data_IF_919384289796
#
_entry.id   IF_919384289796
#
_cell.length_a   1.000
_cell.length_b   1.000
_cell.length_c   1.000
_cell.angle_alpha   90.00
_cell.angle_beta   90.00
_cell.angle_gamma   90.00
#
_symmetry.space_group_name_H-M   'P 1'
#
loop_
_entity.id
_entity.type
_entity.pdbx_description
1 polymer ?
#
# COMPACT_ATOMS: atom_id res chain seq x y z
N UNK A 1 -32.74 52.59 -17.90
CA UNK A 1 -33.23 51.18 -18.77
C UNK A 1 -32.03 50.17 -19.02
N UNK A 2 -31.83 49.75 -17.81
CA UNK A 2 -30.35 48.67 -18.07
C UNK A 2 -30.32 47.60 -16.21
N UNK A 3 -30.98 47.74 -15.93
CA UNK A 3 -31.39 47.25 -14.31
C UNK A 3 -32.71 46.12 -14.06
N UNK A 4 -33.29 45.77 -15.43
CA UNK A 4 -34.74 45.05 -15.66
C UNK A 4 -34.35 43.79 -16.07
N UNK A 5 -32.89 44.00 -16.77
CA UNK A 5 -32.57 42.91 -17.76
C UNK A 5 -31.75 41.69 -16.80
N UNK A 6 -31.04 41.83 -15.83
CA UNK A 6 -30.43 40.69 -14.70
C UNK A 6 -31.63 40.21 -13.78
N UNK A 7 -32.72 40.01 -14.03
CA UNK A 7 -33.44 39.58 -12.41
C UNK A 7 -34.39 38.32 -13.75
N UNK A 8 -34.15 38.35 -15.22
CA UNK A 8 -35.25 37.51 -16.17
C UNK A 8 -34.10 36.52 -15.99
N UNK A 9 -32.18 36.63 -15.97
CA UNK A 9 -31.39 35.45 -16.15
C UNK A 9 -30.91 34.48 -14.84
N UNK A 10 -31.19 34.96 -13.66
CA UNK A 10 -31.40 33.99 -12.63
C UNK A 10 -32.44 33.08 -12.54
N UNK A 11 -33.93 33.91 -13.05
CA UNK A 11 -34.76 32.99 -12.28
C UNK A 11 -35.08 31.57 -13.10
N UNK A 12 -34.51 30.76 -13.72
CA UNK A 12 -34.71 29.42 -14.46
C UNK A 12 -33.92 28.55 -14.74
N UNK A 13 -33.03 28.32 -13.29
CA UNK A 13 -32.35 26.90 -13.24
C UNK A 13 -32.50 26.05 -11.79
N UNK A 14 -33.81 26.18 -11.28
CA UNK A 14 -34.39 25.33 -10.33
C UNK A 14 -35.54 24.51 -10.83
N UNK A 15 -35.88 23.59 -11.40
CA UNK A 15 -36.47 22.32 -11.71
C UNK A 15 -35.65 21.21 -11.99
N UNK A 16 -35.65 20.39 -10.55
CA UNK A 16 -36.40 19.32 -10.26
C UNK A 16 -36.16 17.94 -11.75
N UNK A 17 -35.74 17.22 -11.49
CA UNK A 17 -35.93 15.89 -11.74
C UNK A 17 -35.25 14.54 -10.60
N UNK A 18 -35.91 14.04 -9.92
CA UNK A 18 -35.60 13.06 -8.85
C UNK A 18 -36.64 11.56 -9.66
N UNK A 19 -35.92 11.24 -10.44
CA UNK A 19 -36.15 10.09 -11.03
C UNK A 19 -35.74 8.51 -10.50
N UNK A 20 -36.79 8.05 -9.15
CA UNK A 20 -36.26 6.78 -8.32
C UNK A 20 -36.76 5.67 -9.36
N UNK A 21 -35.92 5.00 -10.14
CA UNK A 21 -36.73 4.11 -10.89
C UNK A 21 -36.86 2.62 -9.64
N UNK A 22 -38.01 1.88 -10.32
CA UNK A 22 -38.12 0.63 -9.81
C UNK A 22 -37.29 -0.52 -10.33
N UNK A 23 -36.78 -1.39 -9.62
CA UNK A 23 -36.60 -2.58 -9.76
C UNK A 23 -37.24 -3.91 -9.76
N UNK A 24 -38.14 -4.47 -10.47
CA UNK A 24 -38.52 -5.67 -10.57
C UNK A 24 -38.43 -6.28 -11.62
N UNK A 25 -37.36 -7.40 -11.08
CA UNK A 25 -37.29 -8.52 -11.79
C UNK A 25 -36.44 -9.64 -10.85
N UNK A 26 -37.20 -10.90 -10.51
CA UNK A 26 -37.33 -11.54 -11.15
C UNK A 26 -36.12 -12.76 -11.55
N UNK A 27 -36.02 -14.07 -10.32
CA UNK A 27 -34.63 -14.43 -10.59
C UNK A 27 -34.26 -15.08 -11.77
N UNK A 28 -32.93 -15.12 -11.98
CA UNK A 28 -31.99 -16.48 -12.53
C UNK A 28 -31.00 -16.89 -11.67
N UNK A 29 -30.17 -18.10 -11.66
CA UNK A 29 -29.15 -18.85 -10.51
C UNK A 29 -28.53 -17.94 -11.15
N UNK A 30 -27.06 -17.59 -10.28
CA UNK A 30 -25.50 -17.12 -10.77
C UNK A 30 -25.32 -18.25 -10.02
N UNK A 31 -24.91 -19.62 -10.34
CA UNK A 31 -23.69 -20.71 -9.80
C UNK A 31 -22.40 -20.26 -10.27
N UNK A 32 -21.80 -19.59 -8.82
CA UNK A 32 -20.49 -19.21 -9.19
C UNK A 32 -20.10 -20.75 -8.64
N UNK A 33 -19.60 -21.03 -10.20
CA UNK A 33 -18.12 -21.92 -9.99
C UNK A 33 -17.22 -22.15 -9.90
N UNK A 34 -16.73 -22.81 -8.60
CA UNK A 34 -15.35 -22.56 -7.80
C UNK A 34 -14.02 -22.98 -8.67
N UNK A 35 -13.43 -22.19 -9.08
CA UNK A 35 -11.89 -22.98 -9.71
C UNK A 35 -11.73 -24.61 -9.24
N UNK A 36 -12.01 -25.52 -9.82
CA UNK A 36 -11.37 -26.93 -9.71
C UNK A 36 -10.13 -27.30 -10.50
N UNK A 37 -9.11 -28.10 -9.82
CA UNK A 37 -8.54 -28.41 -9.94
C UNK A 37 -7.81 -29.26 -11.58
N UNK A 38 -9.58 -29.82 -12.10
CA UNK A 38 -9.34 -30.10 -13.31
C UNK A 38 -9.73 -29.36 -14.40
N UNK A 39 -9.99 -27.72 -14.29
CA UNK A 39 -10.70 -27.19 -14.96
C UNK A 39 -10.05 -25.72 -14.66
N UNK A 40 -8.75 -25.02 -14.68
CA UNK A 40 -8.40 -23.63 -14.25
C UNK A 40 -8.35 -23.24 -15.10
N UNK A 41 -9.60 -22.85 -14.85
CA UNK A 41 -9.73 -20.92 -15.82
C UNK A 41 -9.26 -20.52 -16.29
N UNK A 42 -9.60 -20.43 -18.02
CA UNK A 42 -8.82 -19.54 -18.78
C UNK A 42 -8.76 -17.85 -18.20
N UNK A 43 -9.13 -17.42 -17.16
CA UNK A 43 -8.96 -16.39 -16.98
C UNK A 43 -7.72 -15.83 -16.88
N UNK A 44 -7.80 -15.20 -18.57
CA UNK A 44 -6.61 -14.36 -19.49
C UNK A 44 -5.26 -14.36 -18.90
N UNK A 45 -4.30 -15.35 -19.21
CA UNK A 45 -2.93 -15.51 -18.89
C UNK A 45 -2.46 -13.68 -18.72
N UNK A 46 -2.08 -13.57 -17.26
CA UNK A 46 -1.43 -12.70 -16.84
C UNK A 46 -0.28 -13.02 -16.19
N UNK A 47 0.71 -13.84 -17.26
CA UNK A 47 2.24 -13.85 -16.45
C UNK A 47 2.58 -12.43 -16.08
N UNK A 48 2.47 -11.80 -15.08
CA UNK A 48 3.36 -11.42 -14.20
C UNK A 48 3.45 -10.03 -15.24
N UNK A 49 2.37 -9.32 -14.95
CA UNK A 49 2.51 -7.50 -15.71
C UNK A 49 4.23 -7.16 -15.32
N UNK A 50 4.98 -7.26 -15.78
CA UNK A 50 6.68 -6.60 -15.39
C UNK A 50 6.31 -5.24 -14.52
N UNK A 51 7.35 -5.26 -13.36
CA UNK A 51 6.73 -4.45 -11.87
C UNK A 51 7.23 -2.96 -12.66
N UNK A 52 6.16 -2.10 -12.50
CA UNK A 52 6.76 -0.87 -13.43
C UNK A 52 7.34 -0.50 -12.68
N UNK A 53 8.73 0.03 -13.10
CA UNK A 53 9.94 0.83 -12.91
C UNK A 53 9.70 2.04 -11.67
N UNK A 54 9.53 1.75 -10.64
CA UNK A 54 9.43 3.08 -9.85
C UNK A 54 10.61 4.30 -10.22
N UNK A 55 10.09 5.00 -11.05
CA UNK A 55 10.96 6.31 -11.20
C UNK A 55 11.85 6.71 -9.26
N UNK A 56 13.11 6.31 -9.31
CA UNK A 56 13.67 6.96 -8.39
C UNK A 56 14.67 8.25 -9.05
N UNK A 57 14.08 9.21 -8.57
CA UNK A 57 14.25 10.68 -9.58
C UNK A 57 15.08 11.37 -8.41
N UNK A 58 16.12 10.81 -7.40
CA UNK A 58 16.83 11.34 -6.96
C UNK A 58 18.33 10.59 -6.71
N UNK A 59 18.58 9.28 -7.63
CA UNK A 59 19.95 8.75 -7.53
C UNK A 59 20.41 8.19 -8.69
N UNK A 60 19.78 8.75 -9.37
CA UNK A 60 19.91 8.45 -11.28
C UNK A 60 21.09 8.81 -12.01
N UNK A 61 22.23 9.84 -11.39
CA UNK A 61 23.14 10.15 -12.23
C UNK A 61 24.19 9.65 -12.24
N UNK A 62 24.61 8.60 -11.34
CA UNK A 62 26.02 8.03 -11.26
C UNK A 62 26.41 6.57 -11.32
N UNK A 63 25.00 6.16 -12.18
CA UNK A 63 25.17 4.60 -12.49
C UNK A 63 25.95 4.42 -14.31
N UNK A 64 25.99 4.48 -14.53
CA UNK A 64 26.74 4.17 -16.06
C UNK A 64 26.69 2.61 -16.47
N UNK A 65 25.71 2.17 -16.54
CA UNK A 65 25.54 0.82 -16.59
C UNK A 65 26.28 0.10 -18.09
N UNK A 66 27.62 -0.31 -18.28
CA UNK A 66 28.49 -1.13 -19.07
C UNK A 66 27.56 -1.72 -19.46
N UNK A 67 27.20 -1.60 -21.19
CA UNK A 67 26.27 -2.47 -22.02
C UNK A 67 27.22 -3.67 -22.25
N UNK A 68 26.70 -5.02 -21.38
CA UNK A 68 27.61 -6.09 -21.52
C UNK A 68 26.55 -6.65 -22.61
N UNK A 69 27.23 -7.94 -23.06
CA UNK A 69 26.10 -8.94 -24.07
C UNK A 69 25.12 -9.28 -23.55
N UNK A 70 24.12 -9.48 -24.57
CA UNK A 70 22.76 -9.92 -24.32
C UNK A 70 22.78 -11.23 -23.33
N UNK A 71 23.43 -12.34 -23.61
CA UNK A 71 23.87 -13.19 -22.35
C UNK A 71 24.39 -12.95 -21.33
N UNK A 72 25.15 -12.11 -21.07
CA UNK A 72 25.43 -11.78 -19.57
C UNK A 72 24.80 -10.56 -18.62
N UNK A 73 23.87 -10.01 -19.65
CA UNK A 73 22.38 -9.49 -18.97
C UNK A 73 21.83 -9.93 -18.24
N UNK A 74 21.05 -10.91 -18.96
CA UNK A 74 20.43 -12.21 -18.34
C UNK A 74 20.89 -12.94 -16.67
N UNK A 75 22.13 -13.43 -17.09
CA UNK A 75 23.07 -13.93 -15.53
C UNK A 75 23.11 -12.68 -14.44
N UNK A 76 23.41 -11.19 -14.77
CA UNK A 76 23.34 -10.16 -14.04
C UNK A 76 21.84 -9.91 -13.72
N UNK A 77 20.88 -9.87 -14.30
CA UNK A 77 19.58 -10.31 -13.86
C UNK A 77 19.00 -11.24 -13.23
N UNK A 78 19.67 -12.22 -13.04
CA UNK A 78 19.11 -13.56 -13.01
C UNK A 78 19.47 -13.40 -10.69
N UNK A 79 20.89 -12.60 -10.78
CA UNK A 79 21.75 -12.29 -9.83
C UNK A 79 21.22 -11.52 -8.63
N UNK A 80 20.49 -10.80 -9.46
CA UNK A 80 19.77 -9.43 -9.11
C UNK A 80 18.52 -9.63 -8.67
N UNK A 81 17.84 -10.59 -8.82
CA UNK A 81 16.84 -11.67 -8.50
C UNK A 81 17.23 -12.17 -6.97
N UNK A 82 17.79 -12.99 -7.42
CA UNK A 82 18.28 -13.90 -6.70
C UNK A 82 18.75 -12.81 -5.03
N UNK A 83 19.29 -11.89 -5.52
CA UNK A 83 20.05 -10.34 -4.39
C UNK A 83 18.62 -9.98 -3.58
N UNK A 84 17.50 -9.55 -4.72
CA UNK A 84 16.61 -9.11 -3.53
C UNK A 84 15.93 -10.25 -2.83
N UNK A 85 15.61 -11.52 -3.97
CA UNK A 85 14.87 -12.80 -3.18
C UNK A 85 15.64 -12.94 -1.39
N UNK A 86 17.04 -13.13 -1.57
CA UNK A 86 17.50 -13.25 0.07
C UNK A 86 17.07 -12.11 0.91
N UNK A 87 17.45 -10.86 0.07
CA UNK A 87 17.27 -9.66 1.11
C UNK A 87 15.70 -9.62 1.91
N UNK A 88 14.78 -9.82 1.09
CA UNK A 88 13.45 -9.95 1.63
C UNK A 88 13.15 -10.92 2.37
N UNK A 89 13.84 -12.20 2.04
CA UNK A 89 13.44 -13.32 3.15
C UNK A 89 13.89 -12.98 4.18
N UNK A 90 15.23 -12.21 4.51
CA UNK A 90 15.34 -11.90 5.54
C UNK A 90 15.09 -10.88 6.37
N UNK A 91 14.19 -9.70 5.56
CA UNK A 91 13.89 -8.69 6.11
C UNK A 91 12.51 -9.43 6.66
N UNK A 92 11.32 -10.19 5.82
CA UNK A 92 10.58 -11.17 6.71
C UNK A 92 10.67 -12.02 7.90
N UNK A 93 12.04 -12.62 7.95
CA UNK A 93 12.27 -13.06 9.31
C UNK A 93 12.62 -12.03 10.60
N UNK A 94 13.19 -11.28 9.84
CA UNK A 94 13.42 -10.82 11.23
C UNK A 94 12.14 -9.54 11.19
N UNK A 95 11.24 -8.91 11.37
CA UNK A 95 9.76 -8.78 11.10
C UNK A 95 8.73 -10.14 11.87
N UNK A 96 9.03 -11.38 12.02
CA UNK A 96 8.73 -12.64 12.44
C UNK A 96 9.54 -12.79 13.78
N UNK A 97 10.54 -12.12 13.62
CA UNK A 97 10.74 -12.15 15.28
C UNK A 97 10.54 -11.33 15.70
N UNK A 98 9.63 -10.11 15.54
CA UNK A 98 9.44 -9.00 16.36
C UNK A 98 8.33 -9.67 17.60
N UNK A 99 8.53 -9.13 18.26
CA UNK A 99 7.47 -9.96 19.49
C UNK A 99 6.18 -8.98 19.30
N UNK A 100 4.87 -9.72 19.38
CA UNK A 100 3.60 -9.36 19.14
C UNK A 100 3.50 -7.64 19.28
N UNK A 101 3.77 -7.64 20.50
CA UNK A 101 3.89 -6.03 20.99
C UNK A 101 4.91 -4.99 21.26
N UNK A 102 5.32 -4.91 19.98
CA UNK A 102 6.65 -4.17 20.32
C UNK A 102 6.39 -2.54 20.14
N UNK A 103 5.46 -2.41 18.98
CA UNK A 103 5.09 -0.61 18.30
C UNK A 103 4.56 -0.22 19.74
N UNK A 104 4.95 0.83 20.06
CA UNK A 104 4.88 2.08 21.11
C UNK A 104 3.10 2.29 20.40
N UNK A 105 2.82 2.46 19.16
CA UNK A 105 2.17 3.10 18.67
C UNK A 105 0.59 1.92 18.95
N UNK A 106 0.84 0.92 19.14
CA UNK A 106 -0.26 -0.38 19.13
C UNK A 106 -0.69 0.34 21.08
N UNK A 107 -0.03 0.88 21.89
CA UNK A 107 -0.29 0.89 22.97
C UNK A 107 -1.13 2.76 23.03
N UNK A 108 -1.45 3.19 21.76
CA UNK A 108 -2.01 4.54 21.53
C UNK A 108 -1.19 5.67 22.01
N UNK A 109 0.38 4.93 21.94
CA UNK A 109 1.53 6.43 22.21
C UNK A 109 1.57 7.17 20.62
N UNK A 110 1.33 8.27 20.62
CA UNK A 110 1.60 9.08 19.27
C UNK A 110 3.08 9.50 19.34
N UNK A 111 3.98 9.35 19.90
CA UNK A 111 5.31 9.02 20.29
C UNK A 111 5.87 7.80 21.01
N UNK A 112 6.81 7.74 20.92
CA UNK A 112 7.80 6.41 22.02
C UNK A 112 8.02 6.75 22.98
N UNK A 113 7.46 6.57 24.07
CA UNK A 113 7.68 6.68 25.26
C UNK A 113 9.43 6.70 25.95
N UNK A 114 9.73 7.86 26.38
CA UNK A 114 10.77 8.45 26.66
C UNK A 114 12.26 7.62 27.73
N UNK A 115 12.60 6.31 27.42
CA UNK A 115 13.45 5.41 28.28
C UNK A 115 14.61 6.72 28.90
N UNK A 116 14.76 6.55 29.70
CA UNK A 116 15.54 7.56 30.58
C UNK A 116 17.20 6.38 31.09
N UNK A 117 18.10 7.15 31.09
CA UNK A 117 19.20 6.69 31.37
C UNK A 117 19.11 6.30 33.09
N UNK A 118 19.87 5.66 33.66
CA UNK A 118 19.84 5.42 35.33
C UNK A 118 20.57 6.60 36.12
N UNK A 119 21.20 6.96 35.53
CA UNK A 119 21.37 8.59 36.31
C UNK A 119 19.85 9.51 36.21
N UNK A 120 19.04 9.47 35.23
CA UNK A 120 18.29 10.10 35.21
C UNK A 120 16.88 9.43 35.79
N UNK A 121 16.91 8.52 36.32
CA UNK A 121 15.53 7.54 37.14
C UNK A 121 15.34 8.27 38.14
N UNK A 122 14.13 8.41 38.81
CA UNK A 122 13.81 8.67 40.18
C UNK A 122 14.54 7.81 41.39
N UNK A 123 15.02 7.98 42.23
CA UNK A 123 15.67 7.05 43.33
C UNK A 123 14.30 6.49 44.37
N UNK A 124 14.25 5.99 44.27
CA UNK A 124 12.41 5.78 45.57
C UNK A 124 13.29 5.18 46.62
N UNK A 125 12.70 5.87 47.99
CA UNK A 125 13.36 5.92 49.14
C UNK A 125 12.49 4.41 50.05
N UNK A 126 11.79 3.68 49.33
CA UNK A 126 11.32 2.39 50.08
C UNK A 126 12.25 1.40 49.28
N UNK A 127 12.43 1.12 48.34
CA UNK A 127 12.82 0.20 47.29
C UNK A 127 14.60 0.71 47.15
N UNK A 128 15.32 1.46 47.54
CA UNK A 128 16.68 1.67 47.69
C UNK A 128 16.82 1.38 46.39
N UNK A 129 16.33 1.47 45.11
CA UNK A 129 16.52 1.78 43.98
C UNK A 129 15.88 2.53 42.68
N UNK A 130 16.47 2.93 41.52
CA UNK A 130 16.68 4.06 41.03
C UNK A 130 15.21 3.16 39.60
N UNK A 131 13.99 4.10 39.23
CA UNK A 131 13.08 3.54 38.49
C UNK A 131 12.48 4.54 37.44
#
# INVERSE_FOLDING_TARGET
MLRKIFIFIFGSLVIVSCSKKQVSQSGYQNQQQHPSSLNPEETGRNYGRAPQKEQRVFFGLFKKKKKTAFGDQLIVEYEQRMKRNAKEAKKKEKEMQKPQYSDPSYFGHKRKPKKRSPDKMKFCKECGIRH
#
